data_IF_689477870414
#
_entry.id   IF_689477870414
#
_cell.length_a   1.000
_cell.length_b   1.000
_cell.length_c   1.000
_cell.angle_alpha   90.00
_cell.angle_beta   90.00
_cell.angle_gamma   90.00
#
_symmetry.space_group_name_H-M   'P 1'
#
loop_
_entity.id
_entity.type
_entity.pdbx_description
1 polymer ?
#
# COMPACT_ATOMS: atom_id res chain seq x y z
N UNK A 1 4.36 16.87 -16.32
CA UNK A 1 3.24 17.42 -15.99
C UNK A 1 3.08 18.12 -14.42
N UNK A 2 2.22 18.98 -14.02
CA UNK A 2 2.66 19.16 -12.52
C UNK A 2 1.42 18.76 -12.25
N UNK A 3 1.20 18.67 -10.70
CA UNK A 3 0.15 18.59 -9.64
C UNK A 3 -0.08 20.51 -9.04
N UNK A 4 -1.16 20.63 -9.63
CA UNK A 4 -1.12 22.46 -8.74
C UNK A 4 -1.29 21.81 -7.09
N UNK A 5 -1.24 22.97 -6.35
CA UNK A 5 -1.41 22.96 -4.75
C UNK A 5 -2.49 22.16 -4.40
N UNK A 6 -3.52 22.59 -4.76
CA UNK A 6 -4.71 21.89 -4.31
C UNK A 6 -4.48 20.22 -4.69
N UNK A 7 -4.51 19.93 -5.56
CA UNK A 7 -4.24 18.23 -6.02
C UNK A 7 -3.14 17.58 -5.21
N UNK A 8 -2.08 18.82 -5.02
CA UNK A 8 -1.30 18.05 -3.69
C UNK A 8 -1.85 17.75 -2.60
N UNK A 9 -2.53 18.77 -1.86
CA UNK A 9 -3.26 18.38 -0.87
C UNK A 9 -4.80 17.80 -0.79
N UNK A 10 -5.52 17.54 -1.70
CA UNK A 10 -6.32 16.01 -2.23
C UNK A 10 -5.80 14.81 -2.40
N UNK A 11 -4.15 14.91 -2.96
CA UNK A 11 -3.55 13.38 -3.05
C UNK A 11 -2.88 13.11 -1.60
N UNK A 12 -2.71 14.38 -0.58
CA UNK A 12 -2.04 14.13 0.49
C UNK A 12 -3.36 13.00 1.38
N UNK A 13 -4.34 14.08 1.48
CA UNK A 13 -5.34 13.32 2.26
C UNK A 13 -6.12 12.25 2.10
N UNK A 14 -6.37 12.29 0.31
CA UNK A 14 -6.69 10.62 0.14
C UNK A 14 -5.32 9.43 0.13
N UNK A 15 -4.16 9.72 0.54
CA UNK A 15 -3.28 9.08 1.28
C UNK A 15 -3.38 8.72 2.99
N UNK A 16 -3.85 9.88 3.07
CA UNK A 16 -3.89 10.09 4.73
C UNK A 16 -4.88 8.99 4.89
N UNK A 17 -5.69 8.99 3.92
CA UNK A 17 -6.87 7.69 4.83
C UNK A 17 -6.60 6.66 4.70
N UNK A 18 -6.12 5.96 3.73
CA UNK A 18 -5.54 4.69 2.99
C UNK A 18 -4.37 4.30 4.44
N UNK A 19 -3.51 5.20 4.75
CA UNK A 19 -3.26 4.75 5.63
C UNK A 19 -3.13 4.78 7.13
N UNK A 20 -4.27 5.40 7.50
CA UNK A 20 -5.25 5.71 8.92
C UNK A 20 -5.76 4.48 8.54
N UNK A 21 -6.90 3.95 7.56
CA UNK A 21 -7.44 2.83 7.50
C UNK A 21 -6.92 1.58 7.89
N UNK A 22 -6.27 1.16 7.32
CA UNK A 22 -5.29 0.39 7.07
C UNK A 22 -4.04 -0.24 7.66
N UNK A 23 -3.07 0.74 6.79
CA UNK A 23 -1.61 0.95 7.22
C UNK A 23 -1.14 0.94 8.63
N UNK A 24 -1.75 2.12 9.43
CA UNK A 24 -1.13 2.17 11.03
C UNK A 24 -1.92 1.50 11.80
N UNK A 25 -2.82 0.61 11.61
CA UNK A 25 -3.71 -0.34 12.15
C UNK A 25 -2.50 -1.63 11.92
N UNK A 26 -2.44 -2.09 10.62
CA UNK A 26 -1.21 -3.38 10.82
C UNK A 26 -0.13 -3.15 11.42
N UNK A 27 0.85 -1.87 11.17
CA UNK A 27 1.94 -1.62 12.13
C UNK A 27 1.94 -1.29 13.38
N UNK A 28 0.84 -1.12 14.20
CA UNK A 28 0.35 -1.16 15.57
C UNK A 28 0.35 -2.50 16.05
N UNK A 29 -0.51 -3.61 14.91
CA UNK A 29 -0.80 -4.96 15.38
C UNK A 29 0.75 -5.33 15.85
N UNK A 30 1.94 -4.98 14.73
CA UNK A 30 2.98 -5.68 14.27
C UNK A 30 3.76 -5.27 15.81
N UNK A 31 3.89 -3.85 15.66
CA UNK A 31 4.37 -3.27 16.82
C UNK A 31 4.21 -3.55 18.10
N UNK A 32 2.58 -3.92 18.17
CA UNK A 32 1.90 -4.05 19.78
C UNK A 32 2.27 -2.57 20.54
N UNK A 33 1.94 -1.17 19.70
CA UNK A 33 1.67 0.01 20.15
C UNK A 33 1.03 1.24 19.20
N UNK A 34 1.02 2.18 19.46
CA UNK A 34 0.43 3.35 19.03
C UNK A 34 1.17 3.81 17.69
N UNK A 35 0.75 4.16 16.48
CA UNK A 35 1.25 4.47 15.21
C UNK A 35 0.74 5.62 14.99
N UNK A 36 1.70 6.58 15.08
CA UNK A 36 1.60 8.06 14.46
C UNK A 36 1.92 8.44 12.84
N UNK A 37 1.62 9.32 12.35
CA UNK A 37 1.82 9.34 11.23
C UNK A 37 2.60 10.68 10.09
N UNK A 38 3.34 11.09 9.58
CA UNK A 38 2.99 12.64 8.80
C UNK A 38 3.53 11.88 7.44
N UNK A 39 2.67 12.72 6.60
CA UNK A 39 3.19 12.54 5.04
C UNK A 39 3.30 14.25 4.57
N UNK A 40 3.89 14.01 3.79
CA UNK A 40 4.98 15.19 2.84
C UNK A 40 4.84 14.80 1.79
N UNK A 41 5.00 15.50 1.16
CA UNK A 41 4.88 15.49 -0.45
C UNK A 41 6.01 16.73 -0.69
N UNK A 42 6.76 16.77 -1.31
CA UNK A 42 7.45 17.60 -1.95
C UNK A 42 7.22 18.52 -2.76
N UNK A 43 7.52 20.03 -3.30
CA UNK A 43 7.24 20.31 -4.59
C UNK A 43 8.67 20.27 -5.09
N UNK A 44 8.03 19.70 -6.61
CA UNK A 44 9.11 19.38 -7.13
C UNK A 44 9.17 21.72 -8.27
N UNK A 45 10.06 21.97 -7.54
CA UNK A 45 10.12 23.64 -8.20
C UNK A 45 10.98 23.16 -9.54
N UNK A 46 10.41 23.47 -10.36
CA UNK A 46 11.21 23.49 -11.82
C UNK A 46 12.85 24.10 -12.08
N UNK A 47 13.66 24.49 -10.91
CA UNK A 47 14.23 24.79 -10.60
C UNK A 47 15.77 24.74 -9.91
N UNK A 48 16.53 23.63 -10.58
CA UNK A 48 17.86 23.28 -9.76
C UNK A 48 17.26 21.83 -9.36
N UNK A 49 17.80 20.53 -10.26
CA UNK A 49 18.32 19.11 -9.51
C UNK A 49 17.43 18.91 -8.30
N UNK A 50 16.61 18.30 -8.68
CA UNK A 50 15.76 17.78 -7.59
C UNK A 50 16.87 16.96 -6.55
N UNK A 51 17.88 17.84 -5.72
CA UNK A 51 18.51 17.08 -4.64
C UNK A 51 17.25 16.86 -3.28
N UNK A 52 16.48 15.63 -3.25
CA UNK A 52 16.30 15.41 -2.37
C UNK A 52 16.87 14.81 -1.25
N UNK A 53 16.89 15.86 -0.46
CA UNK A 53 18.53 15.80 0.46
C UNK A 53 17.83 14.61 1.82
N UNK A 54 18.36 13.56 1.79
CA UNK A 54 18.22 12.34 2.65
C UNK A 54 18.98 11.83 3.58
N UNK A 55 18.91 12.02 5.10
CA UNK A 55 19.74 11.76 5.60
C UNK A 55 20.86 10.49 5.65
N UNK A 56 22.55 10.52 6.21
CA UNK A 56 23.57 9.54 5.03
C UNK A 56 23.12 8.35 5.78
N UNK A 57 22.46 8.01 6.85
CA UNK A 57 22.64 6.91 8.20
C UNK A 57 21.69 6.24 8.09
N UNK A 58 20.53 6.11 7.12
CA UNK A 58 19.57 4.92 7.19
C UNK A 58 20.32 3.75 6.16
N UNK A 59 19.48 2.44 7.04
CA UNK A 59 19.26 1.13 6.06
C UNK A 59 18.02 1.69 5.56
N UNK A 60 18.52 2.10 4.14
CA UNK A 60 17.37 2.06 3.39
C UNK A 60 16.78 0.34 2.75
N UNK A 61 15.68 0.14 3.47
CA UNK A 61 15.23 -1.48 3.52
C UNK A 61 14.02 -1.20 2.48
N UNK A 62 13.76 -1.96 1.63
CA UNK A 62 12.60 -2.16 0.28
C UNK A 62 12.12 -1.83 -0.55
N UNK A 63 12.56 -1.87 -1.33
CA UNK A 63 11.68 -1.56 -2.84
C UNK A 63 10.68 -2.65 -3.28
N UNK A 64 9.72 -2.69 -3.25
CA UNK A 64 8.27 -3.02 -3.86
C UNK A 64 8.04 -2.08 -5.27
N UNK A 65 8.53 -2.77 -6.47
CA UNK A 65 7.77 -2.38 -7.47
C UNK A 65 6.72 -2.85 -7.94
N UNK A 66 6.38 -1.99 -8.60
CA UNK A 66 4.43 -2.53 -9.03
C UNK A 66 4.26 -2.54 -10.33
N UNK A 67 4.18 -3.38 -10.75
CA UNK A 67 3.73 -3.19 -12.44
C UNK A 67 2.20 -3.98 -12.42
N UNK A 68 1.41 -2.58 -12.15
CA UNK A 68 -0.13 -3.18 -12.57
C UNK A 68 -0.73 -3.00 -13.72
N UNK A 69 -1.20 -4.11 -14.40
CA UNK A 69 -0.98 -3.97 -15.74
C UNK A 69 -2.44 -3.58 -15.91
N UNK A 70 -2.82 -2.27 -16.44
CA UNK A 70 -3.82 -1.73 -16.82
C UNK A 70 -4.35 -0.22 -16.15
N UNK A 71 -3.87 0.22 -14.94
CA UNK A 71 -5.12 1.25 -14.87
C UNK A 71 -3.86 2.58 -13.96
N UNK A 72 -3.03 1.92 -12.84
CA UNK A 72 -1.53 2.65 -12.31
C UNK A 72 -0.46 1.80 -11.95
N UNK A 73 0.66 2.75 -12.31
CA UNK A 73 2.01 2.52 -11.59
C UNK A 73 2.13 3.39 -10.84
N UNK A 74 2.45 2.96 -9.24
CA UNK A 74 3.25 3.22 -8.39
C UNK A 74 4.29 2.49 -7.54
N UNK A 75 5.32 2.88 -6.76
CA UNK A 75 6.60 2.26 -6.59
C UNK A 75 6.78 2.79 -4.83
N UNK A 76 7.16 1.88 -4.44
CA UNK A 76 6.82 2.13 -2.82
C UNK A 76 8.54 1.26 -2.69
N UNK A 77 9.06 2.79 -1.77
CA UNK A 77 10.40 2.38 -0.78
C UNK A 77 9.97 2.31 0.55
N UNK A 78 10.62 1.41 1.49
CA UNK A 78 10.66 1.88 2.39
C UNK A 78 11.88 1.99 3.42
N UNK A 79 12.38 3.28 3.97
CA UNK A 79 13.60 3.42 4.20
C UNK A 79 13.77 3.74 5.97
N UNK A 80 14.37 2.59 6.94
CA UNK A 80 14.45 2.52 8.18
C UNK A 80 16.27 2.74 8.67
N UNK A 81 15.97 4.21 9.89
CA UNK A 81 17.41 3.82 10.81
C UNK A 81 18.08 3.00 10.99
N UNK A 82 19.53 2.33 11.11
CA UNK A 82 19.54 1.15 11.47
C UNK A 82 19.07 0.77 12.92
N UNK A 83 19.49 1.53 13.50
CA UNK A 83 18.78 2.05 15.10
C UNK A 83 17.33 1.07 15.33
N UNK A 84 16.52 1.89 14.66
CA UNK A 84 15.34 1.38 14.38
C UNK A 84 14.91 0.12 13.54
N UNK A 85 15.73 -0.46 12.84
CA UNK A 85 15.70 -1.86 12.25
C UNK A 85 15.82 -2.66 12.81
N UNK A 86 16.77 -2.49 13.87
CA UNK A 86 17.60 -3.07 14.96
C UNK A 86 16.08 -3.42 16.13
N UNK A 87 15.25 -2.42 16.53
CA UNK A 87 14.24 -2.88 17.42
C UNK A 87 12.81 -3.25 17.12
N UNK A 88 12.91 -3.09 15.55
CA UNK A 88 11.86 -3.42 14.94
C UNK A 88 11.70 -5.21 14.95
N UNK A 89 13.28 -5.76 14.74
CA UNK A 89 13.67 -6.91 13.90
C UNK A 89 13.70 -7.42 15.84
N UNK A 90 14.31 -7.05 16.49
CA UNK A 90 14.44 -7.10 17.96
C UNK A 90 12.84 -7.42 18.66
N UNK A 91 11.67 -6.61 18.18
CA UNK A 91 10.79 -6.96 18.40
C UNK A 91 9.79 -8.27 18.20
N UNK A 92 10.26 -8.35 16.85
CA UNK A 92 9.36 -9.12 15.78
C UNK A 92 9.81 -10.73 15.90
N UNK A 93 11.47 -10.82 16.73
CA UNK A 93 11.70 -11.86 16.77
C UNK A 93 12.01 -12.40 18.44
N UNK A 94 10.93 -11.60 18.97
CA UNK A 94 11.47 -11.56 20.32
C UNK A 94 12.69 -11.60 21.36
N UNK A 95 13.58 -11.43 20.78
CA UNK A 95 14.80 -11.59 21.13
C UNK A 95 15.63 -10.05 20.75
N UNK A 96 16.72 -9.84 21.20
CA UNK A 96 17.65 -8.88 21.27
C UNK A 96 18.86 -8.56 19.74
N UNK A 97 18.53 -8.15 19.03
CA UNK A 97 19.37 -7.87 17.97
C UNK A 97 20.36 -7.15 17.78
N UNK A 98 21.64 -7.29 17.77
CA UNK A 98 22.68 -6.28 17.85
C UNK A 98 22.72 -5.63 15.97
N UNK A 99 22.76 -6.88 15.43
CA UNK A 99 23.24 -6.54 13.82
C UNK A 99 21.95 -7.16 13.26
N UNK A 100 22.12 -6.68 12.06
CA UNK A 100 20.82 -6.67 11.03
C UNK A 100 21.20 -8.23 10.12
N UNK A 101 21.35 -9.61 10.53
CA UNK A 101 21.40 -10.54 9.93
C UNK A 101 20.46 -10.68 8.97
N UNK A 102 21.01 -12.06 8.42
CA UNK A 102 19.71 -12.13 7.14
C UNK A 102 18.07 -12.88 7.94
N UNK A 103 18.12 -13.35 9.09
CA UNK A 103 16.91 -13.32 10.03
C UNK A 103 16.47 -11.75 10.35
N UNK A 104 16.92 -10.82 10.55
CA UNK A 104 16.51 -9.47 10.72
C UNK A 104 16.28 -8.92 9.81
N UNK A 105 16.63 -9.10 8.55
CA UNK A 105 16.57 -8.29 6.96
C UNK A 105 14.99 -9.23 6.84
N UNK A 106 15.19 -10.99 7.23
CA UNK A 106 13.79 -11.44 6.56
C UNK A 106 12.61 -10.92 7.53
N UNK A 107 12.52 -10.68 8.88
CA UNK A 107 11.73 -10.28 9.96
C UNK A 107 11.34 -8.57 9.07
N UNK A 108 12.20 -7.60 8.86
CA UNK A 108 12.06 -6.21 8.06
C UNK A 108 11.15 -6.13 6.74
N UNK A 109 12.05 -7.88 6.04
CA UNK A 109 10.70 -7.71 4.65
C UNK A 109 9.34 -7.87 4.73
N UNK A 110 8.99 -8.95 5.89
CA UNK A 110 7.98 -9.11 6.50
C UNK A 110 7.26 -8.19 6.65
N UNK A 111 7.61 -6.95 7.68
CA UNK A 111 7.13 -5.62 7.83
C UNK A 111 6.99 -5.46 6.69
N UNK A 112 7.83 -4.78 6.43
CA UNK A 112 7.42 -4.16 4.55
C UNK A 112 6.13 -4.53 3.97
N UNK A 113 6.19 -6.02 3.72
CA UNK A 113 5.02 -6.72 2.50
C UNK A 113 3.30 -6.63 3.27
N UNK A 114 3.77 -6.95 4.62
CA UNK A 114 2.45 -6.61 5.20
C UNK A 114 2.01 -4.88 5.18
N UNK A 115 3.05 -3.96 5.21
CA UNK A 115 2.43 -2.21 5.14
C UNK A 115 2.28 -1.85 3.77
N UNK A 116 2.47 -2.46 3.15
CA UNK A 116 2.46 -3.24 1.23
C UNK A 116 1.05 -3.38 1.18
N UNK A 117 0.85 -4.69 1.50
CA UNK A 117 -0.35 -5.24 1.29
C UNK A 117 -1.14 -4.63 2.17
N UNK A 118 -1.36 -4.00 3.32
CA UNK A 118 -2.77 -2.86 3.84
C UNK A 118 -2.93 -2.11 2.84
N UNK A 119 -1.74 -1.28 2.48
CA UNK A 119 -1.80 -0.12 1.77
C UNK A 119 -2.64 -0.25 0.40
N UNK A 120 -2.16 -1.35 -0.19
CA UNK A 120 -3.23 -1.77 -1.59
C UNK A 120 -4.54 -1.69 -1.81
N UNK A 121 -4.78 -2.90 -0.02
CA UNK A 121 -5.92 -3.20 -0.13
C UNK A 121 -6.96 -1.86 0.52
N UNK A 122 -6.38 -1.07 1.01
CA UNK A 122 -7.30 0.49 1.15
C UNK A 122 -7.22 0.83 0.05
N UNK A 123 -6.24 1.71 -0.53
CA UNK A 123 -6.29 1.83 -2.15
C UNK A 123 -7.38 0.85 -2.91
N UNK A 124 -7.20 0.09 -3.11
CA UNK A 124 -8.40 -1.25 -3.96
C UNK A 124 -9.57 -0.62 -3.36
N UNK A 125 -9.67 -0.96 -1.89
CA UNK A 125 -11.47 -0.46 -1.87
C UNK A 125 -12.00 0.84 -1.66
N UNK A 126 -11.18 1.70 -1.58
CA UNK A 126 -11.57 2.85 -1.63
C UNK A 126 -11.26 3.42 -3.31
N UNK A 127 -11.18 3.19 -3.82
CA UNK A 127 -10.40 3.47 -6.05
C UNK A 127 -11.16 2.34 -6.77
N UNK A 128 -11.23 1.41 -6.62
CA UNK A 128 -11.67 0.33 -7.24
C UNK A 128 -10.73 -0.50 -7.93
N UNK A 129 -9.37 0.62 -8.07
CA UNK A 129 -8.42 0.46 -8.67
C UNK A 129 -7.53 -1.42 -8.14
N UNK A 130 -7.52 -2.13 -9.09
CA UNK A 130 -6.51 -3.24 -8.96
C UNK A 130 -5.30 -3.51 -8.80
N UNK A 131 -3.89 -3.75 -8.32
CA UNK A 131 -2.64 -3.49 -8.33
C UNK A 131 -2.20 -5.10 -7.97
N UNK A 132 -1.38 -5.47 -8.66
CA UNK A 132 -0.25 -6.75 -8.52
C UNK A 132 0.90 -6.48 -8.01
N UNK A 133 0.76 -7.20 -6.97
CA UNK A 133 2.04 -6.64 -6.27
C UNK A 133 3.32 -7.85 -6.39
N UNK A 134 4.10 -6.98 -6.95
CA UNK A 134 5.53 -8.21 -6.22
C UNK A 134 6.09 -8.06 -5.80
N UNK A 135 6.64 -9.21 -5.07
CA UNK A 135 7.66 -9.04 -3.66
C UNK A 135 8.75 -8.32 -3.59
N UNK A 136 8.60 -7.98 -2.34
CA UNK A 136 9.80 -7.09 -1.84
C UNK A 136 10.88 -7.37 -1.97
N UNK A 137 12.18 -6.42 -2.54
CA UNK A 137 13.10 -6.83 -2.80
C UNK A 137 14.20 -5.99 -1.51
N UNK A 138 15.23 -6.84 -0.90
CA UNK A 138 16.27 -5.98 0.07
C UNK A 138 16.93 -5.37 -0.84
N UNK A 139 17.64 -3.94 -0.69
CA UNK A 139 18.67 -3.84 -1.19
C UNK A 139 19.02 -2.65 0.06
N UNK A 140 20.64 -2.59 -0.10
CA UNK A 140 21.47 -1.46 1.11
C UNK A 140 22.04 -0.69 0.00
N UNK A 141 21.69 0.71 0.00
CA UNK A 141 22.09 1.67 -0.88
C UNK A 141 22.29 3.29 -0.28
N UNK A 142 22.14 4.05 -0.86
CA UNK A 142 21.73 5.73 -0.81
C UNK A 142 20.10 5.80 -1.07
N UNK A 143 19.32 6.47 -0.80
CA UNK A 143 18.42 6.95 -1.19
C UNK A 143 18.50 7.14 -2.61
N UNK A 144 19.13 8.30 -3.15
CA UNK A 144 19.84 8.53 -4.31
C UNK A 144 19.82 7.88 -5.25
N UNK A 145 20.54 6.88 -4.63
CA UNK A 145 20.51 5.44 -5.90
C UNK A 145 19.45 4.87 -6.10
N UNK A 146 18.88 3.92 -4.67
CA UNK A 146 17.73 3.02 -4.70
C UNK A 146 17.07 3.89 -5.68
N UNK A 147 16.52 5.60 -5.56
CA UNK A 147 15.09 5.75 -5.97
C UNK A 147 15.31 5.73 -7.82
N UNK A 148 16.72 5.77 -8.14
CA UNK A 148 16.81 5.91 -9.68
C UNK A 148 16.43 5.09 -10.28
N UNK A 149 16.39 3.51 -10.08
CA UNK A 149 15.55 2.52 -10.90
C UNK A 149 14.22 2.95 -10.78
N UNK A 150 13.44 3.02 -9.80
CA UNK A 150 12.03 3.14 -9.55
C UNK A 150 11.88 4.32 -10.24
N UNK A 151 12.46 5.18 -10.16
CA UNK A 151 12.33 6.58 -10.96
C UNK A 151 12.05 6.44 -12.44
N UNK A 152 13.25 5.67 -13.08
CA UNK A 152 13.37 5.30 -14.62
C UNK A 152 12.26 4.35 -14.58
N UNK A 153 11.83 3.77 -14.22
CA UNK A 153 10.88 2.86 -14.35
C UNK A 153 9.10 3.40 -14.34
N UNK A 154 9.10 4.43 -13.44
CA UNK A 154 7.72 5.38 -13.64
C UNK A 154 7.75 6.14 -14.86
N UNK A 155 8.86 6.99 -15.16
CA UNK A 155 9.03 7.61 -16.51
C UNK A 155 10.33 7.92 -16.97
N UNK A 156 10.30 8.25 -18.29
CA UNK A 156 11.98 8.40 -18.92
C UNK A 156 12.81 9.67 -18.33
N UNK A 157 12.05 10.48 -17.89
CA UNK A 157 12.40 11.45 -17.14
C UNK A 157 12.39 11.69 -16.05
N UNK A 158 13.56 11.89 -14.95
CA UNK A 158 13.02 11.68 -13.32
C UNK A 158 12.53 13.33 -13.10
N UNK A 159 12.48 13.94 -13.61
CA UNK A 159 11.84 15.51 -13.11
C UNK A 159 10.27 15.87 -13.26
N UNK A 160 9.82 14.84 -13.87
CA UNK A 160 8.04 14.57 -13.69
C UNK A 160 7.11 13.17 -13.03
N UNK A 161 7.87 12.85 -11.99
CA UNK A 161 7.69 12.10 -10.91
C UNK A 161 6.84 12.97 -9.73
N UNK A 162 6.14 12.26 -8.95
CA UNK A 162 5.56 13.11 -7.74
C UNK A 162 6.05 12.23 -6.78
N UNK A 163 6.87 12.77 -5.73
CA UNK A 163 7.32 11.60 -4.53
C UNK A 163 6.62 11.91 -3.07
N UNK A 164 6.00 11.27 -2.42
CA UNK A 164 5.29 11.29 -1.32
C UNK A 164 6.54 10.43 -0.11
N UNK A 165 6.50 11.24 0.79
CA UNK A 165 7.11 10.64 2.22
C UNK A 165 6.01 10.44 3.32
N UNK A 166 6.05 9.44 3.82
CA UNK A 166 5.43 8.84 4.88
C UNK A 166 5.57 8.21 6.02
N UNK A 167 6.62 9.05 7.58
CA UNK A 167 6.90 8.82 8.35
C UNK A 167 5.84 8.01 9.46
N UNK A 168 5.94 6.76 9.56
CA UNK A 168 5.19 5.95 10.37
C UNK A 168 6.13 6.20 11.09
N UNK A 169 5.64 6.23 13.04
CA UNK A 169 6.24 5.94 13.84
C UNK A 169 5.35 5.57 15.55
N UNK A 170 5.76 4.59 16.01
CA UNK A 170 5.36 3.97 16.83
C UNK A 170 5.77 4.63 18.61
N UNK A 171 4.75 5.38 18.79
CA UNK A 171 4.44 6.36 19.81
C UNK A 171 5.49 5.89 21.49
N UNK A 172 5.44 4.28 21.26
CA UNK A 172 6.30 3.77 22.74
C UNK A 172 8.11 3.77 22.59
N UNK A 173 8.39 3.25 21.43
CA UNK A 173 9.34 2.52 21.18
C UNK A 173 10.24 3.84 20.19
N UNK A 174 9.30 4.91 19.61
CA UNK A 174 10.13 6.00 18.98
C UNK A 174 10.89 5.56 17.50
N UNK A 175 9.97 4.32 17.12
CA UNK A 175 10.63 3.61 15.85
C UNK A 175 10.45 4.39 14.61
N UNK A 176 10.93 4.70 13.90
CA UNK A 176 10.59 5.47 13.06
C UNK A 176 10.82 4.52 11.49
N UNK A 177 9.70 4.70 10.63
CA UNK A 177 9.80 3.68 9.61
C UNK A 177 9.16 4.72 8.28
N UNK A 178 10.06 5.03 6.91
CA UNK A 178 9.60 6.23 5.80
C UNK A 178 9.30 5.21 4.79
N UNK A 179 7.80 5.72 4.40
CA UNK A 179 7.15 4.61 3.25
C UNK A 179 7.01 5.74 2.10
N UNK A 180 8.08 5.84 1.17
CA UNK A 180 8.33 7.12 0.15
C UNK A 180 7.33 6.00 -1.21
N UNK A 181 6.31 6.75 -1.19
CA UNK A 181 5.78 6.62 -3.02
C UNK A 181 6.01 7.34 -3.92
N UNK A 182 6.23 6.61 -5.23
CA UNK A 182 6.95 7.63 -6.48
C UNK A 182 5.78 6.91 -7.29
N UNK A 183 5.13 7.92 -7.86
CA UNK A 183 4.35 7.42 -8.88
C UNK A 183 4.33 8.92 -10.45
N UNK A 184 3.66 8.48 -11.20
CA UNK A 184 3.22 9.44 -12.12
C UNK A 184 1.97 10.59 -11.76
N UNK A 185 1.99 11.47 -12.27
CA UNK A 185 1.30 12.69 -11.71
C UNK A 185 -0.42 12.57 -12.31
N UNK A 186 -0.09 11.60 -13.56
CA UNK A 186 -1.42 10.85 -14.21
C UNK A 186 -2.20 10.07 -13.02
N UNK A 187 -1.09 9.39 -12.79
CA UNK A 187 -1.84 8.32 -11.86
C UNK A 187 -2.63 9.16 -10.49
N UNK A 188 -1.28 9.85 -9.86
CA UNK A 188 -1.87 10.58 -8.54
C UNK A 188 -3.31 11.16 -9.07
N UNK A 189 -3.78 11.98 -10.45
CA UNK A 189 -4.62 12.41 -10.38
C UNK A 189 -5.87 11.59 -10.83
N UNK A 190 -5.38 9.98 -11.47
CA UNK A 190 -6.76 9.25 -11.13
C UNK A 190 -6.92 8.84 -9.59
N UNK A 191 -5.89 8.63 -8.97
CA UNK A 191 -6.39 8.56 -7.53
C UNK A 191 -7.63 9.41 -6.70
N UNK A 192 -7.16 10.81 -6.98
CA UNK A 192 -7.84 12.29 -6.82
C UNK A 192 -9.18 11.99 -7.32
N UNK A 193 -9.15 11.29 -8.32
CA UNK A 193 -10.84 11.37 -9.22
C UNK A 193 -11.41 10.44 -8.76
N UNK A 194 -11.34 9.53 -8.91
CA UNK A 194 -11.58 8.05 -8.56
C UNK A 194 -12.53 7.76 -7.28
N UNK A 195 -11.89 8.75 -6.15
CA UNK A 195 -12.66 9.18 -4.96
C UNK A 195 -14.01 9.95 -5.59
N UNK A 196 -14.14 10.78 -6.16
CA UNK A 196 -15.40 11.63 -6.79
C UNK A 196 -16.30 10.58 -7.51
N UNK A 197 -15.79 9.88 -7.80
CA UNK A 197 -16.98 8.94 -9.10
C UNK A 197 -17.64 8.15 -8.13
N UNK A 198 -17.17 7.12 -6.72
CA UNK A 198 -17.70 6.51 -5.73
C UNK A 198 -18.62 7.25 -4.92
N UNK A 199 -18.04 8.64 -4.76
CA UNK A 199 -18.67 9.68 -3.65
C UNK A 199 -20.06 9.78 -4.63
N UNK A 200 -19.95 9.86 -5.61
CA UNK A 200 -21.25 10.30 -6.41
C UNK A 200 -22.67 8.81 -6.64
N UNK A 201 -21.91 7.97 -6.14
CA UNK A 201 -23.06 6.59 -5.90
C UNK A 201 -24.48 6.64 -5.22
N UNK A 202 -23.53 7.79 -3.97
CA UNK A 202 -24.67 7.25 -2.64
C UNK A 202 -25.68 7.89 -2.72
N UNK A 203 -26.13 8.44 -4.15
CA UNK A 203 -27.18 9.67 -3.98
C UNK A 203 -28.16 8.75 -4.94
N UNK A 204 -28.61 7.76 -4.93
CA UNK A 204 -29.58 6.54 -4.97
C UNK A 204 -30.69 6.17 -3.91
N UNK A 205 -31.27 7.11 -3.31
CA UNK A 205 -32.35 6.81 -2.66
C UNK A 205 -33.26 6.05 -3.25
N UNK A 206 -33.06 4.41 -3.00
CA UNK A 206 -33.96 3.48 -3.16
C UNK A 206 -35.20 3.86 -2.10
N UNK A 207 -36.27 4.32 -2.95
CA UNK A 207 -37.57 4.57 -1.98
C UNK A 207 -37.93 2.82 -1.49
N UNK A 208 -38.66 2.52 -1.02
CA UNK A 208 -39.07 1.26 -0.19
C UNK A 208 -39.29 0.53 -1.47
N UNK A 209 -38.80 -1.08 -0.83
CA UNK A 209 -39.82 -2.47 -0.45
C UNK A 209 -39.51 -3.30 0.61
N UNK A 210 -40.17 -3.15 1.89
CA UNK A 210 -39.97 -3.76 2.66
C UNK A 210 -40.16 -5.32 2.38
N UNK A 211 -39.40 -5.94 3.16
CA UNK A 211 -39.66 -7.51 3.21
C UNK A 211 -40.84 -8.39 2.42
N UNK A 212 -39.44 -9.53 1.36
CA UNK A 212 -40.22 -10.92 1.20
C UNK A 212 -39.10 -11.93 0.91
N UNK A 213 -39.02 -12.01 2.34
CA UNK A 213 -37.82 -13.39 2.35
C UNK A 213 -38.90 -14.76 1.69
N UNK A 214 -38.61 -15.49 0.38
CA UNK A 214 -39.33 -16.46 0.32
C UNK A 214 -39.91 -16.52 -1.28
N UNK A 215 -38.64 -16.56 -2.49
CA UNK A 215 -39.32 -16.90 -3.93
C UNK A 215 -38.37 -17.73 -4.46
N UNK A 216 -38.84 -18.83 -4.76
CA UNK A 216 -38.05 -20.05 -5.28
C UNK A 216 -37.15 -19.61 -6.46
N UNK A 217 -36.30 -19.96 -6.48
CA UNK A 217 -35.42 -19.66 -8.03
C UNK A 217 -35.18 -20.90 -8.74
N UNK A 218 -36.31 -20.72 -9.35
CA UNK A 218 -36.53 -22.53 -10.60
C UNK A 218 -35.25 -22.42 -11.31
N UNK A 219 -34.58 -21.49 -11.51
CA UNK A 219 -33.37 -21.43 -12.65
C UNK A 219 -32.18 -22.24 -11.91
N UNK A 220 -31.95 -22.53 -10.46
CA UNK A 220 -31.49 -22.63 -9.19
C UNK A 220 -31.68 -24.36 -9.41
N UNK A 221 -32.93 -24.68 -9.12
CA UNK A 221 -33.00 -26.26 -8.53
C UNK A 221 -33.07 -26.48 -9.94
N UNK A 222 -33.31 -26.66 -11.40
CA UNK A 222 -33.11 -26.75 -12.61
C UNK A 222 -31.31 -27.33 -12.88
N UNK A 223 -30.43 -26.68 -12.13
CA UNK A 223 -29.29 -26.45 -11.99
C UNK A 223 -28.58 -27.68 -11.03
N UNK A 224 -28.94 -27.67 -10.09
CA UNK A 224 -29.41 -28.68 -8.82
C UNK A 224 -29.55 -30.20 -9.34
N UNK A 225 -30.43 -30.66 -10.36
CA UNK A 225 -31.02 -31.92 -10.51
C UNK A 225 -30.42 -32.54 -11.31
N UNK A 226 -29.47 -31.97 -12.05
CA UNK A 226 -28.28 -33.05 -12.97
C UNK A 226 -26.86 -33.47 -12.36
N UNK A 227 -26.62 -32.86 -11.40
CA UNK A 227 -25.70 -33.37 -10.17
C UNK A 227 -26.00 -34.78 -9.22
N UNK A 228 -27.09 -35.35 -9.05
CA UNK A 228 -27.54 -36.15 -7.79
C UNK A 228 -28.01 -37.20 -8.67
N UNK A 229 -28.09 -37.50 -9.67
CA UNK A 229 -27.89 -39.07 -10.19
C UNK A 229 -27.02 -39.89 -10.39
N UNK A 230 -26.06 -39.93 -10.38
CA UNK A 230 -24.66 -40.84 -10.59
C UNK A 230 -24.07 -41.46 -8.76
N UNK A 231 -24.81 -41.19 -7.80
CA UNK A 231 -24.22 -41.75 -6.52
C UNK A 231 -25.60 -42.84 -5.84
N UNK A 232 -26.18 -44.19 -6.58
CA UNK A 232 -26.85 -45.41 -6.37
C UNK A 232 -26.89 -46.63 -6.95
N UNK A 233 -26.29 -46.80 -7.44
CA UNK A 233 -26.39 -48.36 -7.71
C UNK A 233 -25.01 -49.03 -7.28
N UNK A 234 -25.65 -49.87 -6.51
CA UNK A 234 -24.96 -51.33 -5.55
C UNK A 234 -24.70 -51.32 -4.14
N UNK A 235 -25.33 -52.39 -3.55
CA UNK A 235 -24.81 -52.74 -2.49
C UNK A 235 -26.16 -53.48 -1.17
N UNK A 236 -26.80 -54.03 -1.58
CA UNK A 236 -27.75 -54.50 -0.37
C UNK A 236 -26.71 -56.25 -0.92
N UNK A 237 -27.07 -57.43 0.38
CA UNK A 237 -28.17 -58.16 0.80
C UNK A 237 -29.26 -57.89 1.68
#
# INVERSE_FOLDING_TARGET
MYLKNYEIQELAGTIEEFITEKTCSALSTLLNEPISHQISIPENRKSDKAEVSFPSNEIKLCSVRLNGKGDLHIELLYTIKLEHALNIASKLLGTKIQELDEMGMSALQEVANILTGSFFNALSENTGYRIDLSTPSFKEGKLKDLIKEPTKDVDSCPNDVIITDISLSGENTKTEIHMIIIQHPDHAKKLISSKNEILNVEDYESKSNTNLLGGKNDSIDELIGDYVSIEKISGEP
#
